data_IF_872150542134
#
_entry.id   IF_872150542134
#
_cell.length_a   1.000
_cell.length_b   1.000
_cell.length_c   1.000
_cell.angle_alpha   90.00
_cell.angle_beta   90.00
_cell.angle_gamma   90.00
#
_symmetry.space_group_name_H-M   'P 1'
#
loop_
_entity.id
_entity.type
_entity.pdbx_description
1 polymer ?
#
# COMPACT_ATOMS: atom_id res chain seq x y z
N UNK A 1 -17.94 6.26 14.86
CA UNK A 1 -17.07 6.88 14.59
C UNK A 1 -17.47 8.10 14.20
N UNK A 2 -17.11 9.55 15.01
CA UNK A 2 -17.69 10.73 15.09
C UNK A 2 -17.00 11.20 13.95
N UNK A 3 -17.73 11.59 12.75
CA UNK A 3 -17.57 12.15 11.58
C UNK A 3 -17.36 13.77 11.54
N UNK A 4 -16.08 14.73 11.28
CA UNK A 4 -16.18 16.08 11.16
C UNK A 4 -16.64 16.49 10.17
N UNK A 5 -17.28 17.37 10.21
CA UNK A 5 -18.11 18.14 8.59
C UNK A 5 -17.12 19.13 8.57
N UNK A 6 -16.50 18.65 7.11
CA UNK A 6 -15.59 19.74 6.36
C UNK A 6 -16.10 20.15 5.30
N UNK A 7 -16.06 21.69 4.95
CA UNK A 7 -16.49 22.13 4.08
C UNK A 7 -15.22 22.46 2.97
N UNK A 8 -15.56 21.46 1.45
CA UNK A 8 -14.68 21.65 0.42
C UNK A 8 -14.86 22.02 -0.54
N UNK A 9 -14.31 23.24 -1.28
CA UNK A 9 -14.54 23.35 -2.86
C UNK A 9 -13.86 22.62 -3.57
N UNK A 10 -14.29 22.17 -4.49
CA UNK A 10 -14.23 21.55 -5.90
C UNK A 10 -14.31 22.04 -6.93
N UNK A 11 -14.00 21.86 -8.11
CA UNK A 11 -13.78 22.06 -9.95
C UNK A 11 -15.32 21.86 -9.95
N UNK A 12 -16.42 22.19 -11.06
CA UNK A 12 -17.32 21.33 -11.01
C UNK A 12 -17.54 20.56 -11.69
N UNK A 13 -16.11 20.22 -12.75
CA UNK A 13 -16.08 18.65 -13.48
C UNK A 13 -16.04 18.11 -12.37
N UNK A 14 -14.96 18.28 -11.41
CA UNK A 14 -14.96 17.00 -10.41
C UNK A 14 -16.25 16.26 -9.81
N UNK A 15 -17.08 17.34 -9.59
CA UNK A 15 -18.20 17.49 -8.97
C UNK A 15 -19.27 16.72 -9.72
N UNK A 16 -19.33 16.83 -10.93
CA UNK A 16 -20.03 16.41 -11.86
C UNK A 16 -19.56 14.40 -12.32
N UNK A 17 -18.24 14.48 -11.97
CA UNK A 17 -17.42 13.25 -11.91
C UNK A 17 -18.08 12.47 -10.76
N UNK A 18 -17.73 12.96 -9.14
CA UNK A 18 -18.47 12.43 -8.70
C UNK A 18 -19.51 12.26 -8.51
N UNK A 19 -21.00 13.00 -8.76
CA UNK A 19 -21.83 12.97 -9.48
C UNK A 19 -22.48 11.39 -10.26
N UNK A 20 -21.86 11.35 -11.14
CA UNK A 20 -22.18 10.59 -11.87
C UNK A 20 -21.65 8.81 -11.49
N UNK A 21 -20.64 9.00 -10.52
CA UNK A 21 -20.24 7.37 -10.39
C UNK A 21 -21.13 7.37 -8.69
N UNK A 22 -21.37 8.76 -8.10
CA UNK A 22 -22.31 8.23 -6.39
C UNK A 22 -24.12 7.80 -7.03
N UNK A 23 -24.30 8.04 -8.69
CA UNK A 23 -25.67 7.40 -8.93
C UNK A 23 -25.48 6.17 -9.27
N UNK A 24 -24.10 6.05 -10.22
CA UNK A 24 -23.94 4.48 -11.07
C UNK A 24 -24.06 3.41 -9.54
N UNK A 25 -23.03 3.98 -8.44
CA UNK A 25 -23.49 3.08 -7.53
C UNK A 25 -23.86 3.15 -6.45
N UNK A 26 -24.71 3.99 -6.05
CA UNK A 26 -26.65 3.83 -5.29
C UNK A 26 -25.33 4.50 -3.84
N UNK A 27 -24.79 5.28 -3.81
CA UNK A 27 -23.92 5.69 -2.56
C UNK A 27 -24.32 7.87 -2.34
N UNK A 28 -23.95 7.69 -1.42
CA UNK A 28 -23.78 8.89 -1.25
C UNK A 28 -22.24 9.68 -1.19
N UNK A 29 -22.72 11.27 -1.90
CA UNK A 29 -21.16 11.63 -2.29
C UNK A 29 -19.96 11.39 -1.09
N UNK A 30 -20.62 11.72 -0.17
CA UNK A 30 -19.77 11.69 1.19
C UNK A 30 -18.85 10.59 1.70
N UNK A 31 -20.04 9.45 1.36
CA UNK A 31 -19.29 8.33 1.46
C UNK A 31 -18.53 7.78 0.54
N UNK A 32 -18.48 8.10 -0.61
CA UNK A 32 -17.73 7.79 -2.10
C UNK A 32 -16.34 8.51 -1.78
N UNK A 33 -16.53 10.10 -1.42
CA UNK A 33 -14.80 10.42 -1.05
C UNK A 33 -14.72 10.36 -0.37
N UNK A 34 -15.10 9.90 0.35
CA UNK A 34 -14.53 8.96 2.37
C UNK A 34 -13.28 7.63 1.67
N UNK A 35 -14.04 6.91 1.04
CA UNK A 35 -13.64 5.22 0.31
C UNK A 35 -12.53 6.17 -0.66
N UNK A 36 -12.55 6.93 -1.85
CA UNK A 36 -11.73 7.15 -2.59
C UNK A 36 -10.41 7.74 -1.71
N UNK A 37 -10.37 8.65 -0.46
CA UNK A 37 -9.35 9.52 0.16
C UNK A 37 -8.76 7.97 0.63
N UNK A 38 -9.77 7.58 1.25
CA UNK A 38 -8.64 6.12 2.22
C UNK A 38 -8.11 5.06 1.29
N UNK A 39 -8.74 5.23 0.02
CA UNK A 39 -8.10 4.13 -1.02
C UNK A 39 -6.61 4.59 -1.14
N UNK A 40 -6.74 6.23 -1.37
CA UNK A 40 -5.61 6.99 -2.04
C UNK A 40 -4.49 6.94 -1.08
N UNK A 41 -4.75 7.24 0.00
CA UNK A 41 -4.18 7.24 1.61
C UNK A 41 -2.93 5.78 1.37
N UNK A 42 -3.74 4.83 1.78
CA UNK A 42 -3.70 3.34 1.20
C UNK A 42 -2.40 3.12 0.24
N UNK A 43 -2.87 3.32 -1.09
CA UNK A 43 -1.43 3.41 -1.76
C UNK A 43 -0.19 4.37 -1.49
N UNK A 44 -0.53 5.28 -1.50
CA UNK A 44 0.57 6.09 -0.64
C UNK A 44 1.45 5.54 0.13
N UNK A 45 0.73 4.98 1.37
CA UNK A 45 1.31 4.41 2.31
C UNK A 45 2.41 3.03 2.10
N UNK A 46 1.69 2.47 0.76
CA UNK A 46 2.55 1.19 0.45
C UNK A 46 3.19 1.45 -0.51
N UNK A 47 3.70 2.85 -1.30
CA UNK A 47 4.52 3.32 -1.99
C UNK A 47 5.67 3.91 -0.97
N UNK A 48 5.48 4.58 -0.33
CA UNK A 48 6.57 5.04 0.73
C UNK A 48 7.26 3.83 1.73
N UNK A 49 6.43 2.99 1.55
CA UNK A 49 6.90 1.76 2.73
C UNK A 49 7.87 0.57 1.85
N UNK A 50 7.20 0.50 0.53
CA UNK A 50 8.31 0.24 -0.76
C UNK A 50 9.52 0.66 -0.65
N UNK A 51 9.27 2.61 -0.66
CA UNK A 51 10.70 3.08 -1.08
C UNK A 51 11.88 3.21 0.26
N UNK A 52 10.91 3.03 0.88
CA UNK A 52 11.92 2.88 2.51
C UNK A 52 12.49 1.46 2.24
N UNK A 53 11.73 0.38 1.86
CA UNK A 53 12.31 -0.76 1.43
C UNK A 53 13.65 -0.96 0.86
N UNK A 54 13.22 -0.40 -0.32
CA UNK A 54 14.28 -0.34 -1.20
C UNK A 54 15.47 0.78 -0.91
N UNK A 55 15.33 1.71 -0.38
CA UNK A 55 15.99 2.44 0.07
C UNK A 55 16.96 1.52 1.01
N UNK A 56 16.58 0.94 2.21
CA UNK A 56 17.42 0.05 3.28
C UNK A 56 18.22 -1.22 2.17
N UNK A 57 17.83 -1.60 1.39
CA UNK A 57 17.92 -2.51 0.92
C UNK A 57 19.38 -2.62 -0.76
N UNK A 58 19.11 -1.00 -0.97
CA UNK A 58 20.11 -0.32 -2.49
C UNK A 58 21.35 -1.01 -2.14
N UNK A 59 21.81 -1.00 -0.80
CA UNK A 59 23.35 -0.62 -0.90
C UNK A 59 23.71 -2.23 -1.45
N UNK A 60 24.84 -2.04 -2.19
CA UNK A 60 25.34 -3.27 -2.38
C UNK A 60 26.01 -4.30 -1.95
N UNK A 61 26.70 -3.59 -0.60
CA UNK A 61 27.13 -4.52 0.63
C UNK A 61 25.85 -5.19 1.09
N UNK A 62 24.59 -4.48 1.33
CA UNK A 62 23.43 -5.53 1.98
C UNK A 62 23.05 -6.51 1.31
N UNK A 63 23.20 -6.20 -0.06
CA UNK A 63 22.71 -7.40 -0.93
C UNK A 63 23.82 -8.59 -1.23
N UNK A 64 25.55 -8.42 -1.18
CA UNK A 64 26.08 -9.52 -0.93
C UNK A 64 26.33 -9.67 0.54
N UNK A 65 25.82 -8.87 1.64
CA UNK A 65 25.51 -9.85 2.81
C UNK A 65 24.59 -10.95 3.14
N UNK A 66 23.29 -10.61 3.04
CA UNK A 66 22.97 -11.19 2.40
C UNK A 66 22.67 -12.63 1.63
N UNK A 67 22.83 -11.79 0.23
CA UNK A 67 23.17 -13.31 -0.61
C UNK A 67 24.37 -14.35 0.11
N UNK A 68 25.67 -14.26 0.68
CA UNK A 68 26.49 -15.09 1.92
C UNK A 68 25.74 -15.54 2.66
N UNK A 69 25.19 -14.66 3.69
CA UNK A 69 23.98 -15.45 4.90
C UNK A 69 23.29 -16.07 3.97
N UNK A 70 22.38 -16.09 3.35
CA UNK A 70 21.37 -17.16 2.55
C UNK A 70 22.43 -18.37 2.29
N UNK A 71 23.15 -18.37 1.22
CA UNK A 71 24.28 -19.32 0.87
C UNK A 71 24.91 -20.27 2.55
N UNK A 72 24.96 -19.64 2.95
CA UNK A 72 25.46 -20.42 4.69
C UNK A 72 24.35 -21.29 5.38
N UNK A 73 23.02 -20.30 5.26
CA UNK A 73 21.98 -20.83 5.43
C UNK A 73 21.66 -22.17 4.95
N UNK A 74 21.22 -22.13 3.52
CA UNK A 74 21.18 -23.23 2.81
C UNK A 74 22.51 -24.21 3.02
N UNK A 75 23.34 -23.96 3.67
CA UNK A 75 24.42 -25.08 3.51
C UNK A 75 24.36 -26.07 5.03
N UNK A 76 23.91 -25.16 5.94
CA UNK A 76 23.15 -25.80 7.54
C UNK A 76 21.97 -26.25 7.28
N UNK A 77 20.86 -26.12 6.53
CA UNK A 77 19.88 -26.84 5.90
C UNK A 77 20.05 -28.40 5.97
N UNK A 78 19.51 -29.08 6.83
CA UNK A 78 19.57 -30.80 6.56
C UNK A 78 18.84 -31.18 5.14
N UNK A 79 19.61 -32.00 4.40
CA UNK A 79 18.49 -32.17 3.26
C UNK A 79 17.48 -33.01 3.87
N UNK A 80 16.01 -32.96 3.52
CA UNK A 80 14.26 -33.31 3.90
C UNK A 80 14.86 -35.01 4.46
N UNK A 81 14.68 -35.27 5.29
CA UNK A 81 14.92 -36.70 5.49
C UNK A 81 15.36 -37.18 7.04
N UNK A 82 14.09 -36.55 8.02
CA UNK A 82 13.93 -37.05 9.08
C UNK A 82 13.08 -37.11 9.39
N UNK A 83 11.87 -38.19 9.15
CA UNK A 83 10.37 -38.56 9.64
C UNK A 83 10.80 -38.24 11.11
N UNK A 84 9.60 -37.66 11.32
CA UNK A 84 8.92 -38.03 12.84
C UNK A 84 7.21 -38.43 12.58
#
# INVERSE_FOLDING_TARGET
MSASRIAITLPPDLLQCVDRWTHKLAISRSRFIAEQIAHRLRELEDAEVTRLYDEAYQEEQHRIQNSQLAEEMLQLTPPEGESW
#
